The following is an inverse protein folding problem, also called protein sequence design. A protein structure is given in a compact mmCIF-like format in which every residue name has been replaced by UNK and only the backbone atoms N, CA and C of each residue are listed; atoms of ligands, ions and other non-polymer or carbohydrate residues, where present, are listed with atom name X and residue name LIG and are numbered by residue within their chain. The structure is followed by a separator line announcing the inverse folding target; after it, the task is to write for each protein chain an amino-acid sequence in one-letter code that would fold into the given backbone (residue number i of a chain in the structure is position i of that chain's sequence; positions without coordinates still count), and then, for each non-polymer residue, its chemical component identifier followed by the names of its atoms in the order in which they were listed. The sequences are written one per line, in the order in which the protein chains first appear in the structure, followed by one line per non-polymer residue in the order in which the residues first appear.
data_IF_405807226071
#
_entry.id   IF_405807226071
#
_cell.length_a   1.000
_cell.length_b   1.000
_cell.length_c   1.000
_cell.angle_alpha   90.00
_cell.angle_beta   90.00
_cell.angle_gamma   90.00
#
_symmetry.space_group_name_H-M   'P 1'
#
loop_
_entity.id
_entity.type
_entity.pdbx_description
1 polymer ?
#
# COMPACT_ATOMS: atom_id res chain seq x y z
N UNK A 1 31.18 7.83 -40.57
CA UNK A 1 31.07 7.15 -39.84
C UNK A 1 30.52 7.35 -38.27
N UNK A 2 29.84 7.02 -38.18
CA UNK A 2 28.87 6.31 -37.51
C UNK A 2 28.49 6.72 -35.85
N UNK A 3 27.25 6.83 -35.57
CA UNK A 3 26.45 5.75 -34.89
C UNK A 3 26.57 6.10 -33.19
N UNK A 4 25.63 6.47 -32.34
CA UNK A 4 24.57 6.28 -32.12
C UNK A 4 23.95 7.49 -31.44
N UNK A 5 23.56 8.47 -31.46
CA UNK A 5 21.89 8.47 -31.00
C UNK A 5 22.10 7.66 -29.90
N UNK A 6 22.77 8.12 -28.38
CA UNK A 6 21.85 7.88 -27.21
C UNK A 6 20.64 9.05 -27.18
N UNK A 7 19.86 8.79 -28.07
CA UNK A 7 18.29 9.43 -27.45
C UNK A 7 17.70 8.24 -26.56
N UNK A 8 18.55 9.16 -25.04
CA UNK A 8 18.11 8.49 -23.70
C UNK A 8 16.67 9.11 -23.51
N UNK A 9 15.71 8.10 -23.72
CA UNK A 9 14.10 8.43 -23.81
C UNK A 9 13.79 9.24 -22.32
N UNK A 10 14.19 10.59 -22.64
CA UNK A 10 13.27 11.86 -21.56
C UNK A 10 12.39 11.65 -22.05
N UNK A 11 11.63 10.22 -21.17
CA UNK A 11 9.74 10.14 -21.10
C UNK A 11 9.56 11.77 -20.43
N UNK A 12 8.30 12.51 -21.27
CA UNK A 12 7.89 13.49 -21.26
C UNK A 12 6.83 13.12 -20.05
N UNK A 13 7.19 12.77 -19.21
CA UNK A 13 6.14 12.58 -17.51
C UNK A 13 5.21 14.03 -18.07
N UNK A 14 3.94 14.17 -18.17
CA UNK A 14 3.27 15.33 -18.44
C UNK A 14 2.80 16.21 -16.81
N UNK A 15 2.45 17.43 -16.88
CA UNK A 15 2.27 17.91 -15.27
C UNK A 15 0.54 17.35 -15.26
N UNK A 16 0.83 17.02 -13.95
CA UNK A 16 -0.69 16.76 -13.31
C UNK A 16 -1.08 17.44 -12.68
N UNK A 17 -2.63 18.15 -12.76
CA UNK A 17 -3.04 18.84 -11.43
C UNK A 17 -3.38 17.97 -10.10
N UNK A 18 -3.05 18.23 -9.13
CA UNK A 18 -3.34 18.18 -7.75
C UNK A 18 -4.12 18.07 -7.22
N UNK A 19 -5.09 19.47 -7.65
CA UNK A 19 -6.54 19.58 -7.25
C UNK A 19 -7.35 18.59 -8.01
N UNK A 20 -7.40 18.13 -8.65
CA UNK A 20 -7.82 17.36 -10.03
C UNK A 20 -7.74 15.68 -9.01
N UNK A 21 -6.40 15.48 -8.98
CA UNK A 21 -5.86 14.09 -8.42
C UNK A 21 -6.65 14.01 -6.79
N UNK A 22 -6.96 15.05 -6.29
CA UNK A 22 -7.87 15.02 -4.98
C UNK A 22 -9.41 15.09 -5.28
N UNK A 23 -9.92 15.68 -5.96
CA UNK A 23 -11.30 15.63 -6.83
C UNK A 23 -11.53 14.10 -6.93
N UNK A 24 -10.86 13.73 -8.04
CA UNK A 24 -11.04 12.44 -8.11
C UNK A 24 -10.86 10.95 -7.22
N UNK A 25 -9.98 11.33 -6.24
CA UNK A 25 -10.27 10.78 -4.82
C UNK A 25 -10.96 10.65 -4.06
N UNK A 26 -12.22 11.66 -3.72
CA UNK A 26 -12.93 11.91 -3.75
C UNK A 26 -14.33 11.35 -3.98
N UNK A 27 -14.19 11.41 -4.92
CA UNK A 27 -15.81 10.49 -5.88
C UNK A 27 -15.55 9.20 -5.72
N UNK A 28 -14.43 7.95 -5.67
CA UNK A 28 -14.18 7.37 -5.33
C UNK A 28 -12.84 6.91 -5.28
N UNK A 29 -12.16 5.93 -4.21
CA UNK A 29 -10.88 5.76 -3.18
C UNK A 29 -10.53 4.99 -4.08
N UNK A 30 -9.15 5.46 -4.69
CA UNK A 30 -8.04 5.44 -4.99
C UNK A 30 -7.81 5.66 -6.93
N UNK A 31 -9.18 6.19 -7.24
CA UNK A 31 -8.76 6.88 -8.67
C UNK A 31 -8.03 8.05 -9.04
N UNK A 32 -7.65 8.71 -7.64
CA UNK A 32 -6.86 9.75 -7.41
C UNK A 32 -4.88 9.21 -8.19
N UNK A 33 -5.19 8.10 -7.51
CA UNK A 33 -3.91 7.26 -7.74
C UNK A 33 -4.38 6.76 -9.49
N UNK A 34 -5.05 6.01 -9.61
CA UNK A 34 -5.31 6.17 -10.89
C UNK A 34 -4.72 7.03 -12.14
N UNK A 35 -5.44 8.41 -11.90
CA UNK A 35 -4.89 9.62 -12.73
C UNK A 35 -3.48 9.77 -12.36
N UNK A 36 -2.76 9.61 -11.20
CA UNK A 36 -1.39 9.48 -11.28
C UNK A 36 -0.26 8.38 -12.00
N UNK A 37 -0.95 7.79 -12.50
CA UNK A 37 -0.58 6.33 -13.34
C UNK A 37 -0.19 5.67 -11.84
N UNK A 38 -0.36 5.76 -10.91
CA UNK A 38 -0.13 5.12 -9.72
C UNK A 38 -0.86 3.52 -9.72
N UNK A 39 -1.11 2.51 -10.61
CA UNK A 39 -2.42 1.88 -10.75
C UNK A 39 -1.93 0.60 -10.14
N UNK A 40 -0.94 0.05 -9.03
CA UNK A 40 -0.91 -0.36 -8.02
C UNK A 40 -1.51 -0.17 -6.91
N UNK A 41 -1.22 1.04 -6.20
CA UNK A 41 -1.79 1.53 -5.05
C UNK A 41 -3.27 1.99 -5.38
N UNK A 42 -3.41 2.32 -6.43
CA UNK A 42 -5.16 2.84 -7.16
C UNK A 42 -5.76 1.42 -7.15
N UNK A 43 -5.65 0.51 -7.40
CA UNK A 43 -6.36 -1.16 -7.32
C UNK A 43 -5.77 -1.19 -5.58
N UNK A 44 -4.86 -1.22 -5.16
CA UNK A 44 -4.75 -1.66 -3.86
C UNK A 44 -5.81 -0.47 -2.79
N UNK A 45 -6.19 0.25 -3.25
CA UNK A 45 -7.19 1.76 -2.19
C UNK A 45 -8.43 0.96 -2.17
N UNK A 46 -8.64 0.73 -3.97
CA UNK A 46 -10.32 0.01 -3.79
C UNK A 46 -10.22 -1.07 -3.37
N UNK A 47 -9.42 -1.69 -3.19
CA UNK A 47 -9.29 -3.18 -2.11
C UNK A 47 -9.63 -3.05 -0.80
N UNK A 48 -8.81 -2.50 -0.20
CA UNK A 48 -8.87 -2.07 0.70
C UNK A 48 -10.03 -1.58 1.32
N UNK A 49 -10.55 -0.13 0.67
CA UNK A 49 -12.09 0.61 0.76
C UNK A 49 -12.89 -0.37 0.92
N UNK A 50 -13.19 -1.83 -0.06
CA UNK A 50 -13.78 -2.68 0.00
C UNK A 50 -13.98 -3.41 0.98
N UNK A 51 -12.91 -4.00 1.73
CA UNK A 51 -12.49 -4.90 2.36
C UNK A 51 -13.22 -3.90 3.68
N UNK A 52 -13.24 -3.06 3.96
CA UNK A 52 -13.12 -2.54 5.39
C UNK A 52 -15.10 -1.75 5.37
N UNK A 53 -15.53 -1.54 4.05
CA UNK A 53 -16.85 -1.46 4.08
C UNK A 53 -17.37 -2.78 4.52
N UNK A 54 -17.01 -3.66 3.73
CA UNK A 54 -18.00 -4.98 4.02
C UNK A 54 -17.54 -5.84 5.65
N UNK A 55 -16.40 -5.16 6.44
CA UNK A 55 -16.61 -5.25 7.74
C UNK A 55 -17.25 -5.01 8.53
N UNK A 56 -18.11 -3.97 8.04
CA UNK A 56 -19.52 -2.64 8.79
C UNK A 56 -20.09 -3.60 9.06
N UNK A 57 -20.79 -4.50 8.73
CA UNK A 57 -21.68 -5.21 8.09
C UNK A 57 -21.88 -6.05 9.73
N UNK A 58 -20.75 -6.98 10.03
CA UNK A 58 -20.97 -7.84 10.89
C UNK A 58 -20.24 -7.75 12.25
N UNK A 59 -19.66 -6.73 12.58
CA UNK A 59 -18.42 -6.43 13.65
C UNK A 59 -18.74 -6.02 14.92
N UNK A 60 -18.31 -7.05 15.63
CA UNK A 60 -18.27 -6.56 17.11
C UNK A 60 -17.55 -5.06 17.74
N UNK A 61 -16.22 -5.49 16.50
CA UNK A 61 -15.01 -4.13 16.34
C UNK A 61 -15.68 -3.28 16.00
N UNK A 62 -17.11 -2.82 15.94
CA UNK A 62 -17.76 -1.16 15.73
C UNK A 62 -17.08 -0.68 17.23
N UNK A 63 -16.99 0.75 17.13
CA UNK A 63 -16.69 1.62 16.10
C UNK A 63 -15.25 1.64 15.35
N UNK A 64 -14.08 0.70 16.21
CA UNK A 64 -13.13 0.82 15.62
C UNK A 64 -12.72 1.11 13.86
N UNK A 65 -13.35 -0.07 13.33
CA UNK A 65 -13.51 -0.02 11.79
C UNK A 65 -14.35 0.88 10.98
N UNK A 66 -15.28 1.68 11.69
CA UNK A 66 -15.69 3.02 10.80
C UNK A 66 -14.58 4.18 11.17
N UNK A 67 -14.22 4.31 12.07
CA UNK A 67 -13.14 5.23 12.31
C UNK A 67 -11.72 5.02 11.25
N UNK A 68 -11.60 4.00 11.34
CA UNK A 68 -10.22 3.42 10.73
C UNK A 68 -10.66 3.84 8.96
N UNK A 69 -12.09 2.78 8.78
CA UNK A 69 -12.25 3.73 7.05
C UNK A 69 -12.44 5.13 6.85
N UNK A 70 -13.16 6.02 7.68
CA UNK A 70 -13.05 7.56 7.82
C UNK A 70 -11.79 7.65 7.82
N UNK A 71 -10.92 7.25 8.46
CA UNK A 71 -9.01 8.14 8.42
C UNK A 71 -8.91 7.63 6.73
N UNK A 72 -8.87 6.14 6.67
CA UNK A 72 -8.25 5.74 5.18
C UNK A 72 -8.74 6.70 3.91
N UNK A 73 -10.61 6.85 3.98
CA UNK A 73 -11.36 7.70 2.97
C UNK A 73 -10.10 9.20 2.80
N UNK A 74 -9.90 9.95 4.82
CA UNK A 74 -9.56 11.37 4.08
C UNK A 74 -7.94 11.16 3.60
N UNK A 75 -6.72 10.15 4.14
CA UNK A 75 -5.53 9.97 4.12
C UNK A 75 -5.76 9.68 2.16
N UNK A 76 -6.04 8.62 1.78
CA UNK A 76 -6.31 8.71 0.25
C UNK A 76 -6.12 9.76 -0.49
N UNK A 77 -7.06 10.49 -0.13
CA UNK A 77 -7.28 11.85 -1.20
C UNK A 77 -5.70 12.87 -0.66
N UNK A 78 -5.43 13.23 0.30
CA UNK A 78 -4.49 13.72 1.07
C UNK A 78 -3.08 12.85 -0.04
N UNK A 79 -2.96 11.44 0.38
CA UNK A 79 -1.69 11.05 -0.79
C UNK A 79 -2.07 11.56 -2.36
N UNK A 80 -3.08 11.16 -2.69
CA UNK A 80 -3.47 11.62 -4.05
C UNK A 80 -2.97 12.74 -4.87
N UNK A 81 -2.71 14.24 -3.85
CA UNK A 81 -2.81 15.33 -3.67
C UNK A 81 -1.22 15.67 -4.01
N UNK A 82 -0.60 15.09 -3.04
CA UNK A 82 0.94 15.10 -2.57
C UNK A 82 1.63 14.39 -3.70
N UNK A 83 1.17 12.99 -3.92
CA UNK A 83 1.66 12.55 -5.22
C UNK A 83 1.44 13.61 -6.41
N UNK A 84 0.59 14.36 -6.73
CA UNK A 84 0.86 14.92 -7.80
C UNK A 84 1.63 16.19 -7.90
N UNK A 85 2.05 16.59 -6.67
CA UNK A 85 2.49 17.72 -5.77
C UNK A 85 4.04 16.65 -6.39
N UNK A 86 4.44 15.70 -6.59
CA UNK A 86 5.58 15.06 -6.58
C UNK A 86 6.05 14.52 -7.62
N UNK A 87 5.09 14.24 -8.34
CA UNK A 87 5.36 14.18 -9.58
C UNK A 87 5.51 15.82 -10.81
N UNK A 88 4.41 16.97 -10.32
CA UNK A 88 5.05 17.84 -10.78
C UNK A 88 6.69 18.51 -10.20
N UNK A 89 7.18 18.15 -9.12
CA UNK A 89 8.30 18.68 -8.69
C UNK A 89 9.61 17.74 -9.78
N UNK A 90 9.48 16.45 -10.23
CA UNK A 90 9.95 15.91 -10.83
C UNK A 90 10.02 16.89 -12.30
N UNK A 91 9.05 16.78 -12.90
CA UNK A 91 8.83 17.25 -14.34
C UNK A 91 9.43 18.68 -14.43
N UNK A 92 8.90 19.28 -13.12
CA UNK A 92 9.60 21.23 -13.70
C UNK A 92 11.13 20.97 -12.82
N UNK A 93 11.76 20.58 -11.91
CA UNK A 93 12.88 20.78 -11.43
C UNK A 93 13.92 19.70 -11.80
N UNK A 94 13.66 18.28 -12.07
CA UNK A 94 14.09 17.31 -12.22
C UNK A 94 14.69 16.66 -11.40
N UNK A 95 14.45 17.52 -10.06
CA UNK A 95 14.17 17.05 -8.62
C UNK A 95 13.89 15.53 -8.14
N UNK A 96 14.41 14.49 -7.98
CA UNK A 96 13.89 13.31 -7.23
C UNK A 96 13.66 13.92 -5.72
N UNK A 97 12.54 14.29 -5.21
CA UNK A 97 12.49 14.64 -3.84
C UNK A 97 13.06 13.22 -2.85
N UNK A 98 13.72 13.30 -2.02
CA UNK A 98 14.45 12.11 -0.86
C UNK A 98 13.63 11.17 -1.04
N UNK A 99 14.02 10.08 -1.24
CA UNK A 99 13.20 8.85 -1.81
C UNK A 99 12.46 8.75 -0.49
N UNK A 100 11.05 9.14 -0.22
CA UNK A 100 10.03 7.76 0.11
C UNK A 100 10.36 6.67 -0.52
N UNK A 101 11.23 5.87 -0.23
CA UNK A 101 11.12 4.65 -0.43
C UNK A 101 9.70 3.56 -0.02
N UNK A 102 9.08 3.96 -0.61
CA UNK A 102 7.55 3.48 -0.64
C UNK A 102 7.70 2.25 -2.21
N UNK A 103 8.30 1.29 -1.79
CA UNK A 103 8.48 0.17 -2.89
C UNK A 103 7.28 0.42 -4.38
N UNK A 104 7.33 0.81 -5.19
CA UNK A 104 6.68 1.44 -5.92
C UNK A 104 6.24 0.31 -7.27
N UNK A 105 7.69 -0.94 -6.46
CA UNK A 105 7.19 -2.59 -7.44
C UNK A 105 7.17 -2.82 -6.20
N UNK A 106 5.55 -3.77 -5.92
CA UNK A 106 5.57 -4.97 -4.81
C UNK A 106 6.42 -5.72 -6.17
N UNK A 107 7.52 -6.34 -5.69
CA UNK A 107 8.08 -7.33 -6.24
C UNK A 107 7.29 -8.24 -7.41
N UNK A 108 7.75 -7.95 -8.50
CA UNK A 108 6.54 -8.44 -8.95
C UNK A 108 7.35 -10.23 -9.25
N UNK A 109 6.26 -10.94 -8.86
CA UNK A 109 6.18 -12.47 -8.89
C UNK A 109 7.07 -12.89 -7.82
N UNK A 110 7.42 -12.64 -6.66
CA UNK A 110 7.80 -13.41 -5.31
C UNK A 110 6.97 -14.91 -5.19
N UNK A 111 7.40 -15.91 -5.78
CA UNK A 111 6.65 -16.65 -4.91
C UNK A 111 6.20 -17.08 -3.90
N UNK A 112 6.96 -16.13 -2.99
CA UNK A 112 6.26 -16.13 -1.69
C UNK A 112 4.74 -15.47 -1.58
N UNK A 113 4.68 -14.60 -2.08
CA UNK A 113 3.37 -13.82 -1.87
C UNK A 113 2.18 -14.96 -2.69
N UNK A 114 2.72 -15.56 -3.95
CA UNK A 114 1.55 -16.48 -3.69
C UNK A 114 1.54 -17.93 -3.15
N UNK A 115 2.64 -17.99 -2.18
CA UNK A 115 2.75 -18.79 -1.28
C UNK A 115 1.73 -18.72 -0.48
N UNK A 116 1.82 -17.39 0.22
CA UNK A 116 1.31 -16.42 1.36
C UNK A 116 -0.10 -16.54 0.88
N UNK A 117 -0.19 -16.11 -0.11
CA UNK A 117 -1.83 -16.11 -0.41
C UNK A 117 -2.31 -17.67 -0.60
N UNK A 118 -1.94 -18.69 -0.88
CA UNK A 118 -2.64 -20.09 -1.05
C UNK A 118 -2.86 -20.44 0.34
N UNK A 119 -1.89 -20.25 1.32
CA UNK A 119 -1.55 -20.28 2.36
C UNK A 119 -3.34 -20.04 3.29
N UNK A 120 -3.07 -18.51 2.83
CA UNK A 120 -4.15 -18.01 3.62
C UNK A 120 -5.43 -18.22 3.40
N UNK A 121 -5.64 -18.47 2.07
CA UNK A 121 -6.78 -18.49 1.40
C UNK A 121 -7.00 -20.27 1.58
N UNK A 122 -6.33 -20.78 2.46
CA UNK A 122 -6.95 -22.32 2.98
C UNK A 122 -6.99 -21.95 4.60
N UNK A 123 -6.78 -21.26 4.91
CA UNK A 123 -7.11 -21.20 6.49
C UNK A 123 -8.89 -20.45 6.29
N UNK A 124 -8.90 -19.35 5.40
CA UNK A 124 -10.18 -18.91 5.15
C UNK A 124 -11.10 -19.41 4.50
N UNK A 125 -10.43 -20.42 4.19
CA UNK A 125 -11.69 -21.73 3.32
C UNK A 125 -12.06 -22.68 5.21
N UNK A 126 -11.22 -22.84 5.56
CA UNK A 126 -11.40 -24.18 6.71
C UNK A 126 -12.27 -22.91 7.86
N UNK A 127 -12.17 -21.65 7.90
CA UNK A 127 -12.92 -20.83 8.42
C UNK A 127 -14.12 -20.49 8.42
N UNK A 128 -14.20 -20.63 7.19
CA UNK A 128 -15.79 -20.49 6.52
C UNK A 128 -16.64 -21.69 6.88
N UNK A 129 -15.94 -23.35 7.15
CA UNK A 129 -16.37 -24.54 7.32
C UNK A 129 -16.82 -24.22 8.82
N UNK A 130 -16.58 -23.24 9.64
CA UNK A 130 -16.93 -23.35 11.31
C UNK A 130 -16.05 -24.06 11.70
N UNK A 131 -14.99 -24.49 11.37
CA UNK A 131 -14.03 -25.73 12.12
C UNK A 131 -13.26 -24.71 12.88
N UNK A 132 -12.82 -23.50 12.76
CA UNK A 132 -12.27 -22.70 13.32
C UNK A 132 -12.82 -21.66 13.73
N UNK A 133 -13.02 -20.66 14.68
CA UNK A 133 -13.89 -19.87 15.40
C UNK A 133 -12.74 -18.62 15.01
N UNK A 134 -13.46 -17.20 14.46
CA UNK A 134 -12.95 -16.34 13.92
C UNK A 134 -12.38 -15.30 15.21
N UNK A 135 -12.13 -15.75 16.46
CA UNK A 135 -11.84 -15.38 17.45
C UNK A 135 -10.11 -15.99 17.75
N UNK A 136 -9.55 -17.28 17.05
CA UNK A 136 -9.15 -17.73 17.43
C UNK A 136 -7.49 -16.96 16.50
N UNK A 137 -7.92 -16.74 15.23
CA UNK A 137 -7.08 -15.29 14.31
C UNK A 137 -6.86 -14.76 14.69
N UNK A 138 -8.06 -14.09 15.33
CA UNK A 138 -7.86 -12.52 15.78
C UNK A 138 -6.86 -12.58 17.49
N UNK A 139 -6.80 -13.67 17.64
CA UNK A 139 -5.83 -13.73 19.14
C UNK A 139 -4.51 -14.22 19.04
N UNK A 140 -4.31 -14.34 17.88
CA UNK A 140 -2.88 -14.83 17.22
C UNK A 140 -2.25 -13.56 16.74
N UNK A 141 -2.81 -12.67 16.48
CA UNK A 141 -2.04 -11.48 15.97
C UNK A 141 -0.66 -10.84 16.62
N UNK A 142 -1.16 -10.94 17.61
CA UNK A 142 -0.07 -10.44 19.15
C UNK A 142 1.12 -10.99 18.84
N UNK A 143 1.21 -12.63 19.37
CA UNK A 143 2.39 -12.93 18.37
C UNK A 143 3.33 -12.79 17.59
N UNK A 144 2.58 -13.02 15.73
CA UNK A 144 3.18 -12.49 15.15
C UNK A 144 4.05 -11.42 15.74
N UNK A 145 2.99 -9.95 15.94
CA UNK A 145 3.92 -8.41 16.11
C UNK A 145 4.91 -8.48 17.16
N UNK A 146 4.86 -9.92 18.23
CA UNK A 146 6.05 -9.73 19.28
C UNK A 146 6.87 -10.66 18.68
N UNK A 147 6.99 -11.70 17.74
CA UNK A 147 7.91 -12.05 17.32
C UNK A 147 8.71 -11.13 15.90
N UNK A 148 8.30 -9.90 15.58
CA UNK A 148 8.65 -9.51 14.93
C UNK A 148 9.46 -8.18 15.21
N UNK A 149 9.11 -7.64 16.93
CA UNK A 149 9.32 -7.24 17.63
C UNK A 149 10.74 -7.18 18.14
N UNK A 150 10.73 -8.68 18.83
CA UNK A 150 11.88 -9.76 19.40
C UNK A 150 13.45 -9.92 18.34
N UNK A 151 12.42 -10.28 16.59
CA UNK A 151 13.65 -10.16 15.65
C UNK A 151 14.22 -8.66 15.41
N UNK A 152 13.68 -7.86 15.41
CA UNK A 152 14.19 -6.77 15.48
C UNK A 152 14.92 -6.07 16.71
N UNK A 153 14.83 -6.19 17.87
CA UNK A 153 15.39 -6.20 19.16
C UNK A 153 16.60 -7.05 18.90
N UNK A 154 16.65 -8.19 18.31
CA UNK A 154 18.23 -8.93 18.21
C UNK A 154 18.90 -8.50 17.31
N UNK A 155 18.66 -8.36 16.34
CA UNK A 155 19.22 -7.69 15.25
C UNK A 155 19.86 -6.38 15.49
N UNK A 156 19.24 -5.37 16.30
CA UNK A 156 19.94 -4.33 16.73
C UNK A 156 21.01 -4.34 17.95
N UNK A 157 20.71 -5.33 18.95
CA UNK A 157 21.65 -5.73 19.39
C UNK A 157 22.88 -6.44 19.36
N UNK A 158 22.94 -7.29 17.78
CA UNK A 158 23.82 -7.59 17.30
C UNK A 158 25.04 -6.49 16.33
N UNK A 159 24.37 -5.26 16.10
CA UNK A 159 24.81 -4.16 15.54
C UNK A 159 25.75 -3.70 16.12
N UNK A 160 25.66 -3.27 17.56
CA UNK A 160 26.37 -2.57 18.37
C UNK A 160 27.97 -3.06 19.06
N UNK A 161 28.11 -4.67 18.16
CA UNK A 161 29.01 -5.57 18.58
C UNK A 161 30.09 -5.61 17.62
N UNK A 162 29.82 -5.13 16.55
CA UNK A 162 30.61 -5.09 15.63
C UNK A 162 31.29 -3.55 15.25
N UNK A 163 31.05 -2.59 15.74
CA UNK A 163 31.85 -1.56 16.58
C UNK A 163 32.62 -1.04 17.82
#
# INVERSE_FOLDING_TARGET
MEEKQETKVLTTRSLKSPFLAGFLSTIFPGTGALYNRQYLKGILYIIIFAGLVSMQHEGSAQPFVAILLAGFYIFQIIEAVQTSKMINRLVINGEVPPEEKIPQSIPTGSIFWGMLLIILGFFLLLANFNLISFGLLFDFWPVLVIAIGIKMLYESTRKKEEK
#
